data_IF_247796295590
#
_entry.id   IF_247796295590
#
_cell.length_a   1.000
_cell.length_b   1.000
_cell.length_c   1.000
_cell.angle_alpha   90.00
_cell.angle_beta   90.00
_cell.angle_gamma   90.00
#
_symmetry.space_group_name_H-M   'P 1'
#
loop_
_entity.id
_entity.type
_entity.pdbx_description
1 polymer ?
#
# COMPACT_ATOMS: atom_id res chain seq x y z
N UNK A 1 -4.61 13.07 -9.42
CA UNK A 1 -5.19 12.92 -10.09
C UNK A 1 -6.67 12.36 -9.81
N UNK A 2 -7.19 12.21 -8.18
CA UNK A 2 -8.44 11.67 -7.84
C UNK A 2 -8.95 13.19 -7.61
N UNK A 3 -7.99 14.31 -7.39
CA UNK A 3 -8.63 15.63 -6.49
C UNK A 3 -9.96 16.06 -7.03
N UNK A 4 -10.39 16.38 -8.39
CA UNK A 4 -11.21 16.88 -8.73
C UNK A 4 -12.45 16.04 -9.31
N UNK A 5 -12.29 14.69 -9.04
CA UNK A 5 -13.27 13.67 -9.03
C UNK A 5 -14.23 13.67 -7.52
N UNK A 6 -13.06 13.70 -6.71
CA UNK A 6 -13.36 13.49 -5.29
C UNK A 6 -14.35 14.70 -4.65
N UNK A 7 -13.83 16.03 -4.86
CA UNK A 7 -14.30 17.36 -4.55
C UNK A 7 -15.66 17.06 -5.06
N UNK A 8 -16.50 16.64 -5.78
CA UNK A 8 -17.67 16.21 -6.77
C UNK A 8 -18.76 15.59 -5.58
N UNK A 9 -18.11 14.32 -5.01
CA UNK A 9 -18.84 13.29 -4.38
C UNK A 9 -19.44 13.96 -2.98
N UNK A 10 -20.43 13.99 -2.87
CA UNK A 10 -21.30 14.30 -1.62
C UNK A 10 -20.76 12.10 -0.51
N UNK A 11 -21.53 12.11 0.59
CA UNK A 11 -20.95 11.54 1.42
C UNK A 11 -21.83 10.33 1.16
N UNK A 12 -22.90 10.29 0.80
CA UNK A 12 -23.68 9.20 0.43
C UNK A 12 -22.89 8.65 -1.27
N UNK A 13 -22.35 8.99 -1.82
CA UNK A 13 -22.07 8.60 -3.36
C UNK A 13 -20.48 8.19 -2.96
N UNK A 14 -19.57 8.52 -1.42
CA UNK A 14 -18.70 8.30 -1.30
C UNK A 14 -19.02 6.56 -0.57
N UNK A 15 -20.14 6.92 0.03
CA UNK A 15 -20.32 5.11 0.87
C UNK A 15 -20.65 4.46 -0.03
N UNK A 16 -22.20 4.60 -1.19
CA UNK A 16 -22.03 3.55 -1.93
C UNK A 16 -20.98 3.59 -3.10
N UNK A 17 -20.28 4.47 -3.23
CA UNK A 17 -19.35 3.68 -4.21
C UNK A 17 -17.74 2.92 -2.87
N UNK A 18 -17.86 2.81 -1.33
CA UNK A 18 -17.21 2.04 -0.97
C UNK A 18 -17.63 0.73 -1.02
N UNK A 19 -18.95 0.59 -0.90
CA UNK A 19 -20.16 -0.66 -0.55
C UNK A 19 -19.81 -1.30 -1.94
N UNK A 20 -19.77 -0.33 -3.26
CA UNK A 20 -19.65 -1.34 -4.61
C UNK A 20 -18.44 -1.82 -5.15
N UNK A 21 -17.49 -1.52 -4.37
CA UNK A 21 -15.78 -1.55 -4.77
C UNK A 21 -15.90 -2.94 -3.69
N UNK A 22 -16.12 -2.74 -2.51
CA UNK A 22 -15.49 -3.92 -1.18
C UNK A 22 -16.00 -5.14 -2.27
N UNK A 23 -16.94 -5.07 -2.84
CA UNK A 23 -18.19 -6.49 -2.89
C UNK A 23 -17.11 -6.79 -4.23
N UNK A 24 -16.55 -6.38 -4.86
CA UNK A 24 -15.83 -6.52 -5.94
C UNK A 24 -15.01 -7.96 -5.89
N UNK A 25 -14.53 -8.52 -6.38
CA UNK A 25 -13.17 -9.51 -6.26
C UNK A 25 -11.65 -8.35 -6.46
N UNK A 26 -10.95 -9.16 -5.64
CA UNK A 26 -9.53 -8.01 -6.15
C UNK A 26 -8.86 -8.05 -7.48
N UNK A 27 -8.85 -7.00 -7.99
CA UNK A 27 -8.67 -7.40 -9.66
C UNK A 27 -6.65 -7.85 -9.46
N UNK A 28 -6.60 -8.96 -10.68
CA UNK A 28 -5.33 -9.24 -10.58
C UNK A 28 -4.75 -8.63 -11.84
N UNK A 29 -3.63 -8.08 -11.34
CA UNK A 29 -2.73 -6.94 -12.06
C UNK A 29 -1.89 -7.59 -12.55
N UNK A 30 -1.61 -9.11 -12.89
CA UNK A 30 -0.80 -9.71 -13.49
C UNK A 30 0.87 -9.13 -13.27
N UNK A 31 1.31 -8.91 -12.24
CA UNK A 31 2.82 -8.17 -11.91
C UNK A 31 3.60 -9.39 -11.72
N UNK A 32 4.73 -9.26 -12.73
CA UNK A 32 6.11 -9.97 -12.26
C UNK A 32 6.29 -10.44 -10.65
N UNK A 33 6.35 -11.65 -10.08
CA UNK A 33 6.81 -11.99 -8.60
C UNK A 33 8.28 -11.21 -8.47
N UNK A 34 8.30 -10.45 -7.71
CA UNK A 34 9.95 -10.08 -7.35
C UNK A 34 10.94 -11.13 -7.25
N UNK A 35 12.07 -11.51 -7.84
CA UNK A 35 13.13 -11.99 -7.67
C UNK A 35 13.53 -12.33 -5.95
N UNK A 36 14.09 -13.79 -6.38
CA UNK A 36 14.64 -14.31 -4.97
C UNK A 36 14.99 -13.34 -3.55
N UNK A 37 15.86 -13.13 -4.32
CA UNK A 37 17.01 -11.57 -3.65
C UNK A 37 16.51 -10.43 -3.09
N UNK A 38 15.23 -10.33 -3.65
CA UNK A 38 14.60 -9.04 -3.73
C UNK A 38 13.52 -9.10 -2.60
N UNK A 39 12.79 -10.08 -2.73
CA UNK A 39 12.29 -10.90 -1.95
C UNK A 39 12.35 -11.36 -0.58
N UNK A 40 13.43 -11.67 -0.13
CA UNK A 40 14.17 -11.78 0.95
C UNK A 40 14.46 -10.90 1.60
N UNK A 41 15.13 -9.81 0.67
CA UNK A 41 15.85 -8.14 1.19
C UNK A 41 13.72 -7.42 1.75
N UNK A 42 13.06 -7.42 1.33
CA UNK A 42 11.77 -7.10 1.13
C UNK A 42 11.11 -7.82 2.26
N UNK A 43 11.05 -9.17 2.89
CA UNK A 43 10.47 -9.95 3.76
C UNK A 43 11.46 -9.07 5.66
N UNK A 44 12.65 -9.26 5.27
CA UNK A 44 13.98 -9.10 6.52
C UNK A 44 13.37 -7.35 6.88
N UNK A 45 13.15 -6.32 5.96
CA UNK A 45 12.69 -5.18 6.19
C UNK A 45 11.22 -4.92 6.68
N UNK A 46 10.47 -5.77 6.33
CA UNK A 46 9.16 -6.07 6.67
C UNK A 46 8.81 -6.40 7.99
N UNK A 47 9.86 -7.33 8.22
CA UNK A 47 9.29 -7.53 9.80
C UNK A 47 10.41 -7.22 10.48
N UNK A 48 11.61 -6.41 10.15
CA UNK A 48 12.10 -5.26 11.08
C UNK A 48 11.08 -3.99 11.28
N UNK A 49 10.35 -3.60 10.35
CA UNK A 49 9.38 -2.43 10.66
C UNK A 49 8.61 -2.67 11.48
N UNK A 50 7.84 -4.27 11.24
CA UNK A 50 6.68 -4.67 11.91
C UNK A 50 5.13 -4.50 11.10
N UNK A 51 5.45 -4.56 9.63
CA UNK A 51 3.76 -3.89 8.43
C UNK A 51 3.17 -4.74 8.57
N UNK A 52 2.96 -6.54 9.15
CA UNK A 52 2.12 -6.99 9.23
C UNK A 52 1.36 -7.19 10.10
N UNK A 53 1.95 -5.92 11.55
CA UNK A 53 0.83 -5.81 12.34
C UNK A 53 -0.12 -5.19 12.62
N UNK A 54 -0.22 -4.10 11.17
CA UNK A 54 -1.41 -3.71 10.75
C UNK A 54 -2.06 -4.18 9.71
N UNK A 55 -1.37 -4.31 8.54
CA UNK A 55 -1.69 -4.82 7.68
C UNK A 55 -2.37 -6.01 7.15
N UNK A 56 -1.61 -7.01 8.56
CA UNK A 56 -2.25 -8.47 8.52
C UNK A 56 -1.01 -9.33 7.63
N UNK A 57 -1.23 -10.64 8.09
CA UNK A 57 0.29 -12.04 7.69
C UNK A 57 0.16 -11.42 6.02
N UNK A 58 -1.14 -11.17 5.31
CA UNK A 58 -1.15 -12.05 3.71
C UNK A 58 -0.84 -10.11 3.34
N UNK A 59 -0.89 -9.24 4.03
CA UNK A 59 -1.15 -7.91 3.56
C UNK A 59 -2.26 -7.54 3.05
N UNK A 60 -3.64 -8.20 3.34
CA UNK A 60 -4.63 -7.72 2.89
C UNK A 60 -5.40 -6.94 4.04
N UNK A 61 -5.07 -6.33 4.86
CA UNK A 61 -5.83 -5.46 5.84
C UNK A 61 -7.12 -6.00 5.98
N UNK A 62 -7.48 -5.06 6.92
CA UNK A 62 -9.49 -5.76 7.78
C UNK A 62 -10.15 -4.35 6.84
N UNK A 63 -10.20 -3.70 6.40
CA UNK A 63 -11.08 -2.66 5.71
C UNK A 63 -10.75 -1.32 6.21
N UNK A 64 -10.26 -1.55 7.68
CA UNK A 64 -9.70 0.20 8.27
C UNK A 64 -8.54 0.32 7.71
N UNK A 65 -7.73 -1.03 7.68
CA UNK A 65 -5.73 -0.87 7.62
C UNK A 65 -6.00 -1.33 5.77
N UNK A 66 -5.64 -0.61 4.64
CA UNK A 66 -5.67 -0.94 3.38
C UNK A 66 -4.91 -2.04 3.18
N UNK A 67 -5.54 -2.85 1.79
CA UNK A 67 -4.97 -4.01 1.49
C UNK A 67 -3.67 -3.63 0.72
N UNK A 68 -2.52 -4.06 0.98
CA UNK A 68 -1.20 -3.73 0.14
C UNK A 68 -1.00 -4.88 -1.13
N UNK A 69 -1.24 -5.73 -0.29
CA UNK A 69 -1.12 -7.44 -1.61
C UNK A 69 -1.85 -7.22 -2.71
N UNK A 70 -0.86 -6.94 -4.26
CA UNK A 70 -0.99 -7.13 -5.43
C UNK A 70 -1.73 -6.10 -5.80
N UNK A 71 -0.99 -4.80 -5.53
CA UNK A 71 -1.70 -3.35 -5.48
C UNK A 71 -0.23 -2.86 -6.90
N UNK A 72 -0.78 -2.19 -7.28
CA UNK A 72 0.01 -1.61 -8.46
C UNK A 72 1.68 -1.30 -7.79
N UNK A 73 2.64 -1.50 -8.49
CA UNK A 73 4.10 -1.43 -7.96
C UNK A 73 4.04 0.65 -8.15
N UNK A 74 3.59 0.84 -9.62
CA UNK A 74 3.13 2.29 -9.51
C UNK A 74 2.73 3.42 -8.24
N UNK A 75 1.87 2.99 -7.71
CA UNK A 75 1.00 3.31 -6.76
C UNK A 75 1.27 3.10 -5.26
N UNK A 76 2.30 1.77 -4.94
CA UNK A 76 2.79 1.61 -4.26
C UNK A 76 4.02 2.88 -3.78
N UNK A 77 5.04 3.06 -4.74
CA UNK A 77 6.32 3.89 -4.93
C UNK A 77 5.83 5.54 -4.90
N UNK A 78 4.30 5.68 -5.16
CA UNK A 78 4.12 7.06 -5.04
C UNK A 78 3.75 6.70 -3.49
N UNK A 79 2.68 6.32 -3.23
CA UNK A 79 2.05 6.64 -1.98
C UNK A 79 3.44 6.67 -0.63
N UNK A 80 4.42 5.73 -0.87
CA UNK A 80 5.62 5.35 0.20
C UNK A 80 5.92 6.37 0.14
N UNK A 81 6.48 6.93 -1.22
CA UNK A 81 6.92 8.11 -1.20
C UNK A 81 6.31 9.62 -0.81
N UNK A 82 5.11 9.67 -0.90
CA UNK A 82 4.14 10.58 -0.12
C UNK A 82 4.27 10.88 1.54
N UNK A 83 4.32 9.48 1.73
CA UNK A 83 4.46 9.31 3.18
C UNK A 83 5.49 9.61 3.85
N UNK A 84 6.75 9.28 3.33
CA UNK A 84 7.90 9.47 3.70
C UNK A 84 8.45 11.02 3.44
N UNK A 85 8.08 11.72 2.58
CA UNK A 85 7.92 13.39 2.84
C UNK A 85 6.94 14.01 3.32
N UNK A 86 6.30 13.28 3.95
CA UNK A 86 5.06 13.70 4.82
C UNK A 86 3.80 14.52 3.92
N UNK A 87 4.22 14.69 2.50
CA UNK A 87 2.94 15.32 1.83
C UNK A 87 1.74 14.69 1.76
N UNK A 88 1.96 13.39 2.03
CA UNK A 88 0.42 12.59 2.47
C UNK A 88 0.50 12.00 4.26
N UNK A 89 -0.09 12.85 4.62
CA UNK A 89 0.09 13.23 6.33
C UNK A 89 -1.10 12.73 7.14
N UNK A 90 -1.95 12.19 6.67
CA UNK A 90 -3.36 11.29 7.14
C UNK A 90 -3.03 10.24 8.00
N UNK A 91 -1.61 9.72 8.17
CA UNK A 91 -1.04 9.01 9.38
C UNK A 91 0.20 8.99 9.35
N UNK A 92 0.25 9.78 10.78
CA UNK A 92 2.45 9.96 10.94
C UNK A 92 2.76 8.97 11.25
N UNK A 93 2.08 8.00 12.23
CA UNK A 93 3.56 6.47 12.20
C UNK A 93 3.37 5.64 11.11
N UNK A 94 2.92 5.96 10.01
CA UNK A 94 3.01 5.31 8.29
C UNK A 94 4.15 6.09 8.09
N UNK A 95 4.21 7.44 8.32
CA UNK A 95 5.21 8.57 7.77
C UNK A 95 6.59 8.18 8.65
N UNK A 96 6.34 7.76 9.57
CA UNK A 96 7.52 7.46 10.61
C UNK A 96 7.87 5.90 10.39
N UNK A 97 7.17 5.34 10.13
CA UNK A 97 7.92 4.09 9.53
C UNK A 97 8.73 3.61 8.07
N UNK A 98 7.97 4.76 7.45
CA UNK A 98 8.85 4.62 5.65
C UNK A 98 9.88 5.71 6.09
N UNK A 99 10.15 6.76 6.60
CA UNK A 99 11.57 7.20 6.88
C UNK A 99 12.23 6.18 7.98
N UNK A 100 11.72 5.64 8.77
CA UNK A 100 12.64 4.76 9.46
C UNK A 100 13.36 3.61 8.79
N UNK A 101 12.88 3.35 7.10
CA UNK A 101 13.43 2.45 6.33
C UNK A 101 14.32 2.77 5.16
N UNK A 102 15.16 2.19 4.98
CA UNK A 102 15.96 3.03 3.72
C UNK A 102 15.16 2.59 2.33
N UNK A 103 15.70 4.06 1.37
CA UNK A 103 15.02 3.84 0.15
C UNK A 103 15.23 2.47 -0.88
N UNK A 104 16.20 1.54 -0.54
CA UNK A 104 16.48 0.25 -1.25
C UNK A 104 15.65 -1.02 -0.77
N UNK A 105 15.07 -0.67 0.44
CA UNK A 105 14.17 -1.71 1.19
C UNK A 105 12.72 -1.20 0.89
N UNK A 106 12.19 -0.16 0.85
CA UNK A 106 11.16 -0.18 0.41
C UNK A 106 10.95 -0.11 -0.71
N UNK A 107 12.14 0.10 -2.08
CA UNK A 107 12.12 -0.20 -3.17
C UNK A 107 12.13 -1.95 -3.31
N UNK A 108 12.31 -2.47 -2.36
CA UNK A 108 11.85 -3.93 -2.41
C UNK A 108 10.63 -4.75 -1.74
N UNK A 109 9.97 -3.73 -0.74
CA UNK A 109 8.78 -4.12 -0.95
C UNK A 109 7.78 -3.71 -1.62
N UNK A 110 7.68 -2.52 -1.94
CA UNK A 110 7.28 -2.38 -3.66
C UNK A 110 7.01 -3.52 -4.45
N UNK A 111 7.82 -3.98 -4.59
CA UNK A 111 8.37 -5.15 -6.18
C UNK A 111 7.79 -6.35 -5.44
N UNK A 112 7.85 -6.45 -4.17
CA UNK A 112 7.49 -7.82 -3.43
C UNK A 112 5.72 -7.83 -3.03
N UNK A 113 5.21 -6.18 -2.56
CA UNK A 113 3.86 -6.24 -2.22
C UNK A 113 3.24 -6.57 -3.93
N UNK A 114 3.76 -5.62 -5.40
CA UNK A 114 3.30 -5.69 -6.25
C UNK A 114 2.88 -6.82 -6.68
N UNK A 115 4.12 -8.21 -6.27
CA UNK A 115 3.86 -9.61 -7.28
C UNK A 115 3.45 -10.48 -6.29
N UNK A 116 2.57 -10.05 -5.38
CA UNK A 116 1.55 -10.67 -4.75
C UNK A 116 0.05 -11.34 -4.86
#
# INVERSE_FOLDING_TARGET
>A
MMSPIAEALEREDMLALAAYFSNKPWPVLEQARAPTDVAKRALIAIGSVGCTGCHLAEFQGDGSVPRLAGQSREYLVKTISEFRSRERANNPGMSDLMNATSEDDLAAIEEYLAGR
#
